data_IF_847620479194
#
_entry.id   IF_847620479194
#
_cell.length_a   1.000
_cell.length_b   1.000
_cell.length_c   1.000
_cell.angle_alpha   90.00
_cell.angle_beta   90.00
_cell.angle_gamma   90.00
#
_symmetry.space_group_name_H-M   'P 1'
#
loop_
_entity.id
_entity.type
_entity.pdbx_description
1 polymer ?
#
# COMPACT_ATOMS: atom_id res chain seq x y z
N UNK A 1 16.96 -64.95 -22.55
CA UNK A 1 17.48 -63.73 -22.30
C UNK A 1 16.94 -62.39 -22.75
N UNK A 2 15.46 -61.86 -22.25
CA UNK A 2 15.17 -60.37 -22.50
C UNK A 2 15.72 -59.32 -21.89
N UNK A 3 15.67 -58.46 -22.56
CA UNK A 3 15.86 -57.07 -22.81
C UNK A 3 15.20 -56.26 -21.41
N UNK A 4 15.77 -55.24 -20.44
CA UNK A 4 15.62 -54.59 -19.64
C UNK A 4 14.66 -53.76 -20.74
N UNK A 5 13.61 -53.64 -20.16
CA UNK A 5 12.74 -52.24 -20.64
C UNK A 5 12.51 -51.20 -19.76
N UNK A 6 12.59 -50.14 -20.40
CA UNK A 6 13.10 -48.66 -19.07
C UNK A 6 12.49 -48.37 -18.83
N UNK A 7 11.55 -47.98 -17.56
CA UNK A 7 10.65 -47.37 -17.16
C UNK A 7 11.13 -45.89 -17.49
N UNK A 8 10.88 -45.04 -18.01
CA UNK A 8 10.44 -43.60 -17.97
C UNK A 8 9.22 -43.30 -17.39
N UNK A 9 9.34 -43.26 -16.24
CA UNK A 9 8.52 -41.85 -15.16
C UNK A 9 8.24 -40.73 -15.62
N UNK A 10 7.20 -40.35 -16.34
CA UNK A 10 6.93 -39.13 -16.50
C UNK A 10 6.37 -38.18 -15.86
N UNK A 11 7.35 -37.73 -14.78
CA UNK A 11 6.90 -36.68 -13.84
C UNK A 11 6.42 -35.31 -14.33
N UNK A 12 4.97 -35.45 -15.24
CA UNK A 12 4.64 -34.11 -14.80
C UNK A 12 4.72 -33.06 -13.80
N UNK A 13 5.20 -32.15 -14.13
CA UNK A 13 5.32 -31.07 -13.24
C UNK A 13 3.98 -30.41 -12.62
N UNK A 14 3.19 -30.47 -12.29
CA UNK A 14 2.23 -29.55 -11.98
C UNK A 14 2.50 -27.99 -11.62
N UNK A 15 3.07 -27.17 -12.61
CA UNK A 15 2.73 -25.71 -12.39
C UNK A 15 2.04 -24.66 -11.74
N UNK A 16 2.08 -24.80 -10.89
CA UNK A 16 1.02 -24.15 -9.22
C UNK A 16 1.15 -23.09 -10.38
N UNK A 17 -0.02 -22.36 -10.73
CA UNK A 17 -0.59 -21.27 -11.14
C UNK A 17 0.00 -20.38 -10.33
N UNK A 18 0.07 -19.44 -10.63
CA UNK A 18 0.97 -18.41 -9.53
C UNK A 18 -0.57 -17.74 -9.48
N UNK A 19 -1.46 -17.42 -8.41
CA UNK A 19 -2.53 -16.79 -7.77
C UNK A 19 -2.11 -15.49 -8.45
N UNK A 20 -3.06 -14.39 -9.39
CA UNK A 20 -2.62 -13.06 -9.31
C UNK A 20 -2.80 -12.07 -8.63
N UNK A 21 -1.79 -12.10 -7.72
CA UNK A 21 -1.57 -10.72 -6.96
C UNK A 21 -2.42 -9.91 -6.78
N UNK A 22 -3.77 -10.16 -6.13
CA UNK A 22 -4.78 -8.59 -5.97
C UNK A 22 -4.00 -8.34 -5.01
N UNK A 23 -3.81 -7.10 -5.63
CA UNK A 23 -3.41 -5.86 -4.65
C UNK A 23 -4.48 -5.87 -3.30
N UNK A 24 -3.89 -5.89 -2.04
CA UNK A 24 -4.84 -5.69 -1.01
C UNK A 24 -5.68 -4.89 -0.82
N UNK A 25 -6.83 -5.11 -1.34
CA UNK A 25 -7.78 -3.90 -1.04
C UNK A 25 -8.06 -3.36 0.13
N UNK A 26 -8.07 -2.28 0.86
CA UNK A 26 -8.10 -2.23 2.62
C UNK A 26 -9.11 -2.68 3.01
N UNK A 27 -8.90 -3.61 3.96
CA UNK A 27 -9.39 -4.93 4.66
C UNK A 27 -10.90 -4.81 4.96
N UNK A 28 -10.86 -3.22 5.32
CA UNK A 28 -12.32 -2.97 5.53
C UNK A 28 -12.87 -3.04 4.10
N UNK A 29 -12.79 -2.94 2.96
CA UNK A 29 -13.53 -3.13 1.71
C UNK A 29 -13.77 -4.47 1.08
N UNK A 30 -12.59 -5.31 1.89
CA UNK A 30 -12.63 -6.49 1.11
C UNK A 30 -13.68 -7.11 2.33
N UNK A 31 -13.62 -6.90 3.76
CA UNK A 31 -15.11 -7.20 4.25
C UNK A 31 -16.54 -6.39 3.73
N UNK A 32 -16.49 -5.39 3.48
CA UNK A 32 -17.85 -5.35 2.89
C UNK A 32 -18.19 -5.93 1.59
N UNK A 33 -17.21 -6.42 0.76
CA UNK A 33 -17.58 -7.17 -0.52
C UNK A 33 -17.95 -8.37 -0.02
N UNK A 34 -17.24 -9.38 0.77
CA UNK A 34 -17.91 -10.62 1.67
C UNK A 34 -19.16 -10.38 2.29
N UNK A 35 -19.35 -9.33 2.85
CA UNK A 35 -20.92 -9.03 3.58
C UNK A 35 -21.78 -8.90 2.18
N UNK A 36 -21.46 -8.24 1.06
CA UNK A 36 -22.55 -8.42 -0.10
C UNK A 36 -22.62 -9.54 -0.64
N UNK A 37 -21.50 -10.89 -0.69
CA UNK A 37 -21.10 -11.77 -1.21
C UNK A 37 -22.15 -12.75 -0.10
N UNK A 38 -22.52 -12.12 0.73
CA UNK A 38 -22.95 -13.46 1.92
C UNK A 38 -21.89 -14.40 2.12
N UNK A 39 -20.69 -13.96 1.87
CA UNK A 39 -19.39 -15.32 2.61
C UNK A 39 -19.51 -15.37 4.15
N UNK A 40 -19.76 -16.01 5.04
CA UNK A 40 -19.23 -16.37 6.35
C UNK A 40 -18.09 -16.02 6.43
N UNK A 41 -17.50 -15.19 7.53
CA UNK A 41 -16.07 -15.26 8.17
C UNK A 41 -16.26 -14.24 9.35
N UNK A 42 -15.14 -14.74 9.97
CA UNK A 42 -14.56 -14.49 11.41
C UNK A 42 -14.20 -13.13 11.35
N UNK A 43 -13.77 -11.89 12.09
CA UNK A 43 -13.07 -10.85 12.16
C UNK A 43 -12.12 -11.63 13.17
N UNK A 44 -10.87 -11.59 13.40
CA UNK A 44 -10.06 -12.03 14.38
C UNK A 44 -9.61 -10.54 14.40
N UNK A 45 -9.56 -9.83 15.39
CA UNK A 45 -8.71 -8.44 15.90
C UNK A 45 -7.77 -8.65 17.50
N UNK A 46 -6.93 -8.17 17.37
CA UNK A 46 -6.45 -7.64 18.61
C UNK A 46 -6.68 -6.95 19.59
N UNK A 47 -7.40 -7.42 20.56
CA UNK A 47 -8.25 -6.51 21.46
C UNK A 47 -7.33 -5.94 22.56
N UNK A 48 -6.38 -6.63 23.09
CA UNK A 48 -5.15 -6.20 23.62
C UNK A 48 -3.88 -6.39 24.06
N UNK A 49 -2.80 -6.03 24.24
CA UNK A 49 -1.55 -6.05 24.14
C UNK A 49 -0.82 -5.65 25.37
N UNK A 50 0.11 -6.51 25.58
CA UNK A 50 1.52 -6.12 26.80
C UNK A 50 2.84 -6.35 26.59
N UNK A 51 3.82 -5.86 25.96
CA UNK A 51 5.05 -5.87 26.00
C UNK A 51 5.01 -5.96 24.71
N UNK A 52 6.49 -6.62 24.20
CA UNK A 52 6.92 -6.69 22.80
C UNK A 52 5.86 -7.68 21.76
N UNK A 53 4.96 -7.18 21.17
CA UNK A 53 4.25 -8.06 20.15
C UNK A 53 4.31 -7.69 18.69
N UNK A 54 4.20 -8.62 17.61
CA UNK A 54 4.33 -8.48 16.31
C UNK A 54 2.80 -7.51 15.64
N UNK A 55 2.35 -7.41 16.34
CA UNK A 55 1.11 -5.79 15.96
C UNK A 55 0.53 -5.78 17.15
N UNK A 56 0.06 -4.58 16.98
CA UNK A 56 -0.43 -3.76 18.34
C UNK A 56 -2.21 -3.61 18.18
N UNK A 57 -2.59 -3.70 19.55
CA UNK A 57 -4.23 -3.67 19.26
C UNK A 57 -5.01 -2.50 18.20
N UNK A 58 -6.47 -3.10 18.11
CA UNK A 58 -6.79 -2.90 16.56
C UNK A 58 -6.43 -3.34 15.13
N UNK A 59 -5.23 -4.27 14.86
CA UNK A 59 -4.66 -5.03 14.25
C UNK A 59 -5.82 -6.02 13.99
N UNK A 60 -5.98 -6.08 12.82
CA UNK A 60 -7.52 -7.13 12.00
C UNK A 60 -6.50 -8.07 10.92
N UNK A 61 -7.51 -9.72 11.10
CA UNK A 61 -7.71 -10.10 10.06
C UNK A 61 -9.29 -10.62 9.82
N UNK A 62 -8.96 -11.04 8.67
CA UNK A 62 -10.42 -11.70 8.41
C UNK A 62 -9.84 -13.16 7.98
N UNK A 63 -11.26 -13.64 8.43
CA UNK A 63 -10.69 -15.41 8.12
C UNK A 63 -12.33 -16.06 7.32
N UNK A 64 -12.22 -16.80 5.94
CA UNK A 64 -13.18 -17.63 5.91
C UNK A 64 -13.14 -19.12 6.06
N UNK A 65 -13.84 -19.91 5.55
CA UNK A 65 -13.51 -21.24 5.53
C UNK A 65 -12.18 -21.78 4.42
N UNK A 66 -12.26 -20.77 3.62
CA UNK A 66 -11.12 -21.34 2.47
C UNK A 66 -10.08 -20.16 2.30
N UNK A 67 -10.39 -18.94 2.73
CA UNK A 67 -9.62 -17.51 2.18
C UNK A 67 -9.28 -16.71 3.76
N UNK A 68 -8.06 -16.27 3.77
CA UNK A 68 -7.70 -15.53 4.98
C UNK A 68 -6.76 -14.39 4.49
N UNK A 69 -7.49 -12.81 4.60
CA UNK A 69 -7.07 -11.52 4.56
C UNK A 69 -6.42 -10.69 5.74
N UNK A 70 -5.59 -9.97 5.64
CA UNK A 70 -4.63 -9.10 6.60
C UNK A 70 -3.82 -10.45 7.52
N UNK A 71 -3.39 -9.57 8.44
CA UNK A 71 -2.50 -10.55 9.76
C UNK A 71 -2.48 -9.81 10.97
N UNK A 72 -2.21 -11.08 11.44
CA UNK A 72 -2.15 -10.26 13.21
C UNK A 72 -1.04 -10.79 13.97
N UNK A 73 0.04 -10.72 13.12
CA UNK A 73 1.77 -11.12 12.88
C UNK A 73 2.12 -11.74 12.38
N UNK A 74 1.83 -12.81 11.96
CA UNK A 74 1.98 -14.44 11.65
C UNK A 74 2.66 -15.40 12.29
N UNK A 75 2.97 -15.70 11.99
CA UNK A 75 3.58 -17.29 12.88
C UNK A 75 2.51 -18.60 13.36
N UNK A 76 3.20 -19.14 14.48
CA UNK A 76 1.72 -19.80 15.23
C UNK A 76 1.03 -19.18 16.13
N UNK A 77 1.00 -17.72 15.86
CA UNK A 77 -0.08 -16.97 16.91
C UNK A 77 -1.53 -17.33 15.58
N UNK A 78 -0.82 -16.82 14.42
CA UNK A 78 -1.95 -16.66 13.46
C UNK A 78 -2.43 -17.88 13.01
N UNK A 79 -1.80 -18.85 12.92
CA UNK A 79 -2.18 -20.45 12.54
C UNK A 79 -3.35 -20.49 13.56
N UNK A 80 -2.67 -20.91 15.21
CA UNK A 80 -4.45 -21.09 15.97
C UNK A 80 -5.22 -20.37 16.09
N UNK A 81 -5.11 -19.06 15.52
CA UNK A 81 -6.10 -17.94 15.47
C UNK A 81 -7.15 -18.09 14.25
N UNK A 82 -6.69 -18.78 12.82
CA UNK A 82 -6.88 -19.26 11.59
C UNK A 82 -8.32 -20.94 12.13
N UNK A 83 -7.31 -21.44 12.69
CA UNK A 83 -8.01 -22.75 13.24
C UNK A 83 -8.97 -22.58 14.12
N UNK A 84 -9.00 -21.44 15.26
CA UNK A 84 -10.34 -20.90 16.14
C UNK A 84 -11.44 -20.50 15.17
N UNK A 85 -10.88 -19.44 14.20
CA UNK A 85 -11.84 -19.11 13.46
C UNK A 85 -12.66 -19.85 12.69
N UNK A 86 -12.27 -20.51 12.10
CA UNK A 86 -12.64 -21.93 11.49
C UNK A 86 -13.37 -22.82 12.15
N UNK A 87 -13.39 -23.59 13.25
CA UNK A 87 -14.06 -23.92 14.08
C UNK A 87 -15.51 -23.47 14.11
N UNK A 88 -15.39 -21.66 14.76
CA UNK A 88 -16.54 -21.12 14.85
C UNK A 88 -17.12 -21.43 14.07
N UNK A 89 -16.72 -21.18 12.24
CA UNK A 89 -17.79 -21.40 10.90
C UNK A 89 -18.23 -22.61 11.17
N UNK A 90 -17.23 -23.72 11.33
CA UNK A 90 -17.52 -24.77 11.12
C UNK A 90 -18.77 -25.46 12.02
N UNK A 91 -19.09 -24.91 13.35
CA UNK A 91 -19.70 -25.56 14.29
C UNK A 91 -21.27 -25.33 13.90
N UNK A 92 -21.37 -25.07 13.23
CA UNK A 92 -23.39 -24.78 13.12
C UNK A 92 -23.93 -23.76 13.52
N UNK A 93 -24.46 -22.82 13.30
CA UNK A 93 -25.16 -21.84 14.24
C UNK A 93 -24.86 -20.37 13.90
N UNK A 94 -25.25 -20.15 14.26
CA UNK A 94 -24.16 -18.04 14.67
C UNK A 94 -23.42 -17.90 15.23
N UNK A 95 -22.12 -18.02 14.75
CA UNK A 95 -20.92 -17.92 16.12
C UNK A 95 -21.22 -16.89 16.97
N UNK A 96 -20.78 -17.17 18.12
CA UNK A 96 -20.85 -16.09 19.24
C UNK A 96 -19.11 -15.39 19.46
N UNK A 97 -19.00 -14.59 19.96
CA UNK A 97 -18.56 -13.37 20.40
C UNK A 97 -17.41 -14.05 21.21
N UNK A 98 -15.85 -13.96 21.28
CA UNK A 98 -15.47 -14.45 22.16
C UNK A 98 -13.95 -13.76 22.26
N UNK A 99 -13.30 -13.92 23.75
CA UNK A 99 -11.90 -13.42 22.95
C UNK A 99 -11.18 -14.49 23.99
N UNK A 100 -9.75 -14.87 23.18
CA UNK A 100 -8.59 -15.66 23.67
C UNK A 100 -7.62 -15.31 23.93
N UNK A 101 -6.61 -15.55 25.21
CA UNK A 101 -5.30 -14.83 25.61
C UNK A 101 -4.24 -15.84 24.88
N UNK A 102 -2.89 -15.37 24.95
CA UNK A 102 -2.29 -15.68 24.44
C UNK A 102 -0.81 -14.97 24.59
N UNK A 103 -0.17 -16.03 25.48
CA UNK A 103 0.86 -15.44 25.92
C UNK A 103 2.08 -16.29 24.97
N UNK A 104 3.64 -14.86 24.16
CA UNK A 104 4.15 -15.11 22.92
C UNK A 104 5.17 -15.86 23.14
N UNK A 105 5.38 -16.06 24.61
CA UNK A 105 6.80 -16.40 25.28
C UNK A 105 6.77 -17.91 24.64
N UNK A 106 7.97 -18.52 25.05
CA UNK A 106 8.43 -19.85 24.55
C UNK A 106 7.37 -20.80 24.24
N UNK A 107 6.10 -21.28 24.62
CA UNK A 107 5.40 -21.79 24.42
C UNK A 107 4.59 -21.84 22.88
N UNK A 108 4.77 -20.58 22.32
CA UNK A 108 4.50 -20.70 20.76
C UNK A 108 6.08 -20.60 20.36
N UNK A 109 6.86 -20.70 20.90
CA UNK A 109 8.37 -20.53 20.07
C UNK A 109 8.17 -19.48 18.96
N UNK A 110 7.80 -18.04 19.60
CA UNK A 110 8.35 -16.69 19.35
C UNK A 110 9.27 -15.86 20.47
N UNK A 111 10.06 -15.32 19.29
CA UNK A 111 11.03 -14.64 20.62
C UNK A 111 10.41 -13.23 21.26
N UNK A 112 8.86 -13.19 20.72
CA UNK A 112 8.30 -11.87 21.50
C UNK A 112 8.50 -12.39 22.84
N UNK A 113 8.66 -11.58 24.08
CA UNK A 113 8.18 -12.12 25.10
C UNK A 113 6.63 -10.99 25.94
N UNK A 114 5.79 -10.78 25.13
CA UNK A 114 4.42 -9.60 25.12
C UNK A 114 3.61 -11.16 25.17
N UNK A 115 2.19 -10.64 25.27
CA UNK A 115 1.28 -10.98 25.34
C UNK A 115 -0.08 -10.19 24.87
N UNK A 116 -0.60 -10.90 24.12
CA UNK A 116 -2.25 -10.40 23.38
C UNK A 116 -3.54 -11.26 23.81
N UNK A 117 -4.46 -10.42 23.90
CA UNK A 117 -5.84 -11.13 23.97
C UNK A 117 -6.46 -10.83 22.25
N UNK A 118 -6.95 -11.71 21.66
CA UNK A 118 -7.35 -11.44 20.76
C UNK A 118 -9.01 -11.82 20.45
N UNK A 119 -9.85 -10.85 20.13
CA UNK A 119 -11.19 -11.13 19.66
C UNK A 119 -11.51 -11.67 18.26
N UNK A 120 -12.61 -12.51 18.78
CA UNK A 120 -13.26 -13.31 17.75
C UNK A 120 -14.53 -13.07 17.35
N UNK A 121 -15.04 -12.92 16.29
CA UNK A 121 -16.48 -12.09 15.99
C UNK A 121 -17.02 -12.28 14.89
N UNK A 122 -18.41 -12.56 14.25
CA UNK A 122 -18.52 -12.85 12.70
C UNK A 122 -18.10 -12.15 11.99
N UNK A 123 -18.14 -11.60 11.14
CA UNK A 123 -18.22 -10.49 10.21
C UNK A 123 -20.03 -10.09 9.67
N UNK A 124 -20.14 -9.03 10.49
CA UNK A 124 -21.76 -8.61 9.90
C UNK A 124 -21.33 -6.86 9.73
N UNK A 125 -22.76 -6.37 9.47
CA UNK A 125 -22.85 -4.78 8.76
C UNK A 125 -22.71 -4.23 9.99
N UNK A 126 -22.91 -4.39 11.66
CA UNK A 126 -22.34 -3.85 12.87
C UNK A 126 -20.67 -3.66 13.07
N UNK A 127 -20.24 -4.92 12.78
CA UNK A 127 -19.31 -5.15 12.69
C UNK A 127 -18.37 -4.15 11.81
N UNK A 128 -18.48 -3.67 10.81
CA UNK A 128 -17.69 -2.79 9.64
C UNK A 128 -18.07 -1.24 9.90
N UNK A 129 -19.26 -1.04 11.17
CA UNK A 129 -19.74 0.32 11.42
C UNK A 129 -18.68 0.67 12.37
N UNK A 130 -18.06 -0.27 13.35
CA UNK A 130 -17.12 -0.16 14.51
C UNK A 130 -16.14 -0.34 13.94
N UNK A 131 -15.49 -0.65 12.93
CA UNK A 131 -14.43 -0.59 12.31
C UNK A 131 -13.56 1.01 12.05
N UNK A 132 -12.50 2.11 12.63
CA UNK A 132 -12.59 3.02 12.20
C UNK A 132 -11.74 2.97 10.76
N UNK A 133 -12.61 4.32 10.33
CA UNK A 133 -11.99 4.30 8.85
C UNK A 133 -10.78 4.81 9.27
N UNK A 134 -9.53 3.98 8.51
CA UNK A 134 -8.20 4.69 9.36
C UNK A 134 -7.59 5.87 7.58
N UNK A 135 -7.04 7.00 8.42
CA UNK A 135 -6.71 7.96 7.55
C UNK A 135 -5.99 7.35 6.53
N UNK A 136 -5.76 7.51 5.01
CA UNK A 136 -4.38 7.34 4.51
C UNK A 136 -2.83 7.96 4.88
N UNK A 137 -2.19 6.87 4.91
CA UNK A 137 -0.34 7.54 5.10
C UNK A 137 -0.48 8.60 4.69
N UNK A 138 -0.61 9.15 3.62
CA UNK A 138 -0.81 9.94 2.95
C UNK A 138 -1.51 10.66 1.40
N UNK A 139 -1.92 11.71 0.97
CA UNK A 139 -2.50 11.76 -0.50
C UNK A 139 -1.80 12.08 -1.25
N UNK A 140 -1.70 11.47 -2.24
CA UNK A 140 -0.60 11.95 -3.23
C UNK A 140 -1.12 12.23 -4.66
N UNK A 141 -0.28 13.15 -5.43
CA UNK A 141 -0.49 13.91 -6.80
C UNK A 141 0.70 13.19 -7.19
N UNK A 142 0.46 12.16 -8.29
CA UNK A 142 2.08 11.63 -9.04
C UNK A 142 1.64 12.00 -10.53
N UNK A 143 2.73 12.95 -11.15
CA UNK A 143 2.62 13.45 -12.69
C UNK A 143 3.41 12.45 -13.00
N UNK A 144 3.04 11.97 -13.96
CA UNK A 144 3.41 11.07 -15.19
C UNK A 144 3.28 9.54 -14.97
N UNK A 145 2.71 9.15 -16.18
CA UNK A 145 2.47 7.63 -16.15
C UNK A 145 3.73 6.64 -16.87
N UNK A 146 4.91 7.38 -17.48
CA UNK A 146 6.12 5.95 -17.60
C UNK A 146 6.98 5.03 -16.64
N UNK A 147 7.81 4.63 -17.03
CA UNK A 147 8.40 3.60 -16.58
C UNK A 147 8.43 3.78 -15.29
N UNK A 148 8.91 4.80 -14.44
CA UNK A 148 9.26 5.12 -12.89
C UNK A 148 7.99 5.44 -12.53
N UNK A 149 6.94 6.11 -12.82
CA UNK A 149 5.49 6.47 -12.12
C UNK A 149 4.48 5.15 -12.17
N UNK A 150 4.86 4.02 -13.28
CA UNK A 150 4.08 2.91 -13.25
C UNK A 150 5.24 2.02 -12.17
N UNK A 151 6.61 2.16 -12.05
CA UNK A 151 6.77 1.13 -10.85
C UNK A 151 6.69 1.37 -9.32
N UNK A 152 6.30 2.94 -9.07
CA UNK A 152 5.72 3.68 -8.43
C UNK A 152 4.74 2.97 -7.68
N UNK A 153 3.30 3.13 -8.18
CA UNK A 153 2.11 3.30 -8.63
C UNK A 153 2.12 1.60 -8.17
N UNK A 154 2.66 0.60 -8.55
CA UNK A 154 2.92 -1.14 -8.64
C UNK A 154 3.11 -1.10 -6.82
N UNK A 155 4.09 -0.44 -6.36
CA UNK A 155 4.59 -0.71 -4.92
C UNK A 155 3.10 0.19 -4.00
N UNK A 156 3.01 1.11 -4.11
CA UNK A 156 1.93 2.14 -3.79
C UNK A 156 0.61 1.00 -3.66
N UNK A 157 0.12 0.43 -4.61
CA UNK A 157 -0.93 -0.65 -4.62
C UNK A 157 -1.25 -1.15 -3.32
N UNK A 158 0.07 -1.81 -2.95
CA UNK A 158 0.05 -1.98 -1.64
C UNK A 158 -0.15 -1.37 -0.35
N UNK A 159 0.08 -0.35 -0.20
CA UNK A 159 -0.06 0.56 0.64
C UNK A 159 -1.42 1.04 0.97
N UNK A 160 -1.69 1.65 2.30
CA UNK A 160 -2.73 2.07 2.99
C UNK A 160 -2.70 3.90 2.10
N UNK A 161 -2.58 4.31 1.15
CA UNK A 161 -2.32 5.62 0.77
C UNK A 161 -3.92 6.12 0.00
N UNK A 162 -3.83 7.34 -0.82
CA UNK A 162 -4.94 7.55 -1.65
C UNK A 162 -3.87 8.33 -2.57
N UNK A 163 -3.40 7.92 -3.91
CA UNK A 163 -3.18 8.42 -4.99
C UNK A 163 -4.33 8.98 -6.03
N UNK A 164 -3.94 9.90 -6.90
CA UNK A 164 -4.45 10.73 -8.18
C UNK A 164 -2.77 10.49 -9.00
N UNK A 165 -3.18 9.60 -10.30
CA UNK A 165 -2.32 9.31 -11.20
C UNK A 165 -2.46 10.03 -12.30
N UNK A 166 -1.67 11.43 -12.70
CA UNK A 166 -2.36 12.13 -13.79
C UNK A 166 -1.54 12.17 -14.69
N UNK A 167 -1.43 11.86 -15.96
CA UNK A 167 -1.05 11.97 -17.00
C UNK A 167 -1.71 12.47 -18.40
N UNK A 168 -1.47 13.24 -19.17
CA UNK A 168 -1.77 13.76 -19.76
C UNK A 168 -2.03 13.21 -21.66
N UNK A 169 -1.45 12.01 -21.15
CA UNK A 169 -1.45 10.78 -22.35
C UNK A 169 -2.18 9.54 -21.78
N UNK A 170 -3.18 9.25 -22.31
CA UNK A 170 -3.91 7.72 -21.87
C UNK A 170 -3.30 6.70 -22.14
N UNK A 171 -2.42 6.44 -23.13
CA UNK A 171 -1.59 5.28 -23.96
C UNK A 171 -0.31 5.02 -23.15
N UNK A 172 -0.13 6.10 -21.84
CA UNK A 172 0.98 5.43 -21.17
C UNK A 172 0.39 4.80 -19.53
N UNK A 173 -0.96 4.96 -19.67
CA UNK A 173 -1.65 4.04 -18.65
C UNK A 173 -1.65 2.64 -18.63
N UNK A 174 -1.33 1.80 -17.93
CA UNK A 174 -1.41 -0.02 -18.00
C UNK A 174 -2.61 -0.36 -18.69
N UNK A 175 -2.86 -1.20 -19.08
CA UNK A 175 -4.09 -1.62 -19.43
C UNK A 175 -4.87 -2.48 -18.13
N UNK A 176 -6.33 -2.56 -17.49
CA UNK A 176 -6.29 -3.16 -17.07
C UNK A 176 -7.12 -2.31 -15.99
N UNK A 177 -7.34 -2.39 -14.53
CA UNK A 177 -8.27 -1.45 -13.25
C UNK A 177 -6.86 -1.17 -12.65
N UNK A 178 -6.57 -0.58 -11.70
CA UNK A 178 -5.82 -0.27 -10.31
C UNK A 178 -6.79 -0.53 -9.52
N UNK A 179 -6.15 -0.58 -8.62
CA UNK A 179 -5.82 -0.46 -6.93
C UNK A 179 -7.29 0.43 -6.76
N UNK A 180 -8.49 0.45 -5.51
CA UNK A 180 -9.27 1.04 -5.92
C UNK A 180 -9.15 2.57 -4.81
N UNK A 181 -7.78 3.05 -4.07
CA UNK A 181 -7.47 3.96 -3.75
C UNK A 181 -6.26 4.91 -4.68
N UNK A 182 -5.84 3.98 -5.80
CA UNK A 182 -5.66 4.62 -7.41
C UNK A 182 -6.16 5.05 -7.99
N UNK A 183 -6.41 6.58 -8.27
CA UNK A 183 -7.38 7.10 -9.44
C UNK A 183 -6.72 7.53 -10.81
N UNK A 184 -7.04 7.50 -11.89
CA UNK A 184 -5.83 7.31 -12.94
C UNK A 184 -7.14 8.66 -13.83
N UNK A 185 -6.09 10.14 -13.67
CA UNK A 185 -6.58 11.10 -14.59
C UNK A 185 -5.79 11.17 -15.61
N UNK A 186 -6.39 11.15 -17.06
CA UNK A 186 -6.36 11.57 -18.18
C UNK A 186 -6.84 12.85 -18.89
N UNK A 187 -5.88 13.76 -18.15
CA UNK A 187 -6.77 15.35 -17.95
C UNK A 187 -5.47 16.15 -19.12
N UNK A 188 -5.87 17.63 -19.73
CA UNK A 188 -5.07 18.75 -19.69
C UNK A 188 -6.08 19.84 -19.71
N UNK A 189 -5.04 20.76 -19.14
CA UNK A 189 -3.70 21.04 -18.56
C UNK A 189 -3.48 19.76 -17.22
N UNK A 190 -2.72 19.46 -17.39
CA UNK A 190 -2.58 18.55 -15.90
C UNK A 190 -2.04 19.50 -14.85
N UNK A 191 -1.61 20.44 -15.22
CA UNK A 191 -1.37 21.40 -13.74
C UNK A 191 -2.48 21.88 -12.75
N UNK A 192 -3.17 22.48 -13.60
CA UNK A 192 -5.14 22.57 -13.29
C UNK A 192 -5.71 21.58 -11.73
N UNK A 193 -5.08 20.32 -12.11
CA UNK A 193 -5.37 19.31 -10.88
C UNK A 193 -4.36 19.40 -9.13
N UNK A 194 -3.82 20.36 -9.62
CA UNK A 194 -2.78 20.79 -8.38
C UNK A 194 -3.55 21.34 -7.14
N UNK A 195 -4.81 22.09 -7.89
CA UNK A 195 -5.80 22.79 -6.84
C UNK A 195 -6.71 21.73 -6.42
N UNK A 196 -7.17 21.05 -7.06
CA UNK A 196 -8.03 19.81 -6.33
C UNK A 196 -7.64 18.88 -5.13
N UNK A 197 -5.65 19.22 -4.89
CA UNK A 197 -5.32 17.95 -3.73
C UNK A 197 -6.12 18.68 -2.52
N UNK A 198 -6.16 18.08 -1.39
CA UNK A 198 -6.42 18.54 -0.44
C UNK A 198 -5.17 19.35 0.26
N UNK A 199 -5.07 20.49 1.30
CA UNK A 199 -4.11 20.63 1.92
C UNK A 199 -2.97 19.30 2.65
N UNK A 200 -1.86 19.73 2.46
CA UNK A 200 -1.10 19.00 2.81
C UNK A 200 -0.13 17.74 2.48
N UNK A 201 -1.03 17.55 0.91
CA UNK A 201 -0.88 16.71 -0.55
C UNK A 201 0.38 16.34 -0.46
N UNK A 202 0.91 14.94 -0.69
CA UNK A 202 2.32 14.94 -1.11
C UNK A 202 2.44 15.01 -2.99
N UNK A 203 3.51 15.69 -3.64
CA UNK A 203 3.37 16.03 -4.93
C UNK A 203 4.88 14.83 -5.36
N UNK A 204 4.29 13.97 -6.41
CA UNK A 204 5.68 13.86 -7.44
C UNK A 204 5.13 14.14 -8.31
N UNK A 205 6.47 14.96 -9.27
CA UNK A 205 6.45 15.37 -10.55
C UNK A 205 7.46 14.55 -11.80
N UNK A 206 7.54 13.62 -12.31
CA UNK A 206 8.14 13.28 -13.25
C UNK A 206 7.43 13.27 -14.92
N UNK A 207 7.44 13.42 -15.28
CA UNK A 207 6.44 13.53 -16.21
C UNK A 207 7.63 13.33 -17.72
N UNK A 208 7.03 13.21 -18.81
CA UNK A 208 8.27 13.14 -20.13
C UNK A 208 8.72 14.41 -19.80
N UNK A 209 8.39 15.61 -19.90
CA UNK A 209 8.86 16.81 -20.23
C UNK A 209 9.27 18.01 -19.32
N UNK A 210 10.42 18.56 -19.47
CA UNK A 210 11.10 19.58 -18.84
C UNK A 210 9.83 20.25 -18.26
N UNK A 211 9.24 21.15 -19.76
CA UNK A 211 8.21 22.34 -19.24
C UNK A 211 7.30 22.29 -18.53
N UNK A 212 6.81 21.05 -18.97
CA UNK A 212 5.51 20.48 -17.92
C UNK A 212 5.80 20.41 -16.94
N UNK A 213 6.96 19.48 -16.33
CA UNK A 213 7.50 19.22 -14.93
C UNK A 213 7.86 20.59 -14.35
N UNK A 214 8.48 21.36 -14.75
CA UNK A 214 8.13 23.30 -14.43
C UNK A 214 7.08 23.90 -14.22
N UNK A 215 6.03 23.91 -15.02
CA UNK A 215 4.66 24.56 -15.03
C UNK A 215 4.06 23.52 -13.35
N UNK A 216 4.00 22.60 -13.50
CA UNK A 216 3.27 21.45 -12.58
C UNK A 216 4.20 22.51 -11.17
N UNK A 217 5.85 21.91 -11.09
CA UNK A 217 6.40 22.32 -9.97
C UNK A 217 5.98 23.87 -9.29
N UNK A 218 5.81 25.02 -10.55
CA UNK A 218 5.35 25.95 -9.72
C UNK A 218 4.28 26.54 -9.61
N UNK A 219 3.14 25.42 -9.68
CA UNK A 219 1.67 25.49 -9.38
C UNK A 219 1.79 25.15 -7.94
N UNK A 220 2.33 24.04 -7.84
CA UNK A 220 2.30 23.24 -6.77
C UNK A 220 2.87 24.01 -5.00
N UNK A 221 4.32 24.87 -6.26
CA UNK A 221 5.05 25.87 -5.32
C UNK A 221 4.14 27.13 -4.70
N UNK A 222 3.95 27.76 -5.59
CA UNK A 222 2.61 29.01 -5.36
C UNK A 222 1.51 28.44 -4.56
N UNK A 223 0.97 27.57 -4.99
CA UNK A 223 0.07 27.32 -3.66
C UNK A 223 0.52 26.90 -2.27
N UNK A 224 1.57 26.74 -2.26
CA UNK A 224 2.11 26.96 -0.81
C UNK A 224 1.52 25.37 0.36
N UNK A 225 1.18 24.78 0.38
CA UNK A 225 0.64 23.98 1.26
C UNK A 225 0.54 22.55 1.06
N UNK A 226 1.64 22.29 0.21
CA UNK A 226 2.15 21.06 -0.15
C UNK A 226 2.55 20.34 1.02
N UNK A 227 2.69 19.19 1.97
CA UNK A 227 3.41 18.30 2.49
C UNK A 227 4.92 17.97 1.74
N UNK A 228 4.84 17.24 1.17
CA UNK A 228 6.17 16.83 0.61
C UNK A 228 5.99 17.58 -1.05
N UNK A 229 7.13 17.56 -1.29
CA UNK A 229 7.16 17.95 -2.97
C UNK A 229 8.56 17.40 -3.56
N UNK A 230 8.53 16.49 -4.60
CA UNK A 230 9.32 15.49 -5.33
C UNK A 230 9.43 15.59 -6.26
N UNK A 231 10.65 16.48 -7.06
CA UNK A 231 10.67 16.37 -8.71
C UNK A 231 11.75 15.21 -8.85
N UNK A 232 11.34 14.75 -10.54
CA UNK A 232 12.33 13.77 -10.58
C UNK A 232 13.48 14.33 -11.39
N UNK A 233 14.53 14.31 -11.34
CA UNK A 233 16.27 14.76 -12.01
C UNK A 233 17.43 14.90 -11.24
N UNK A 234 18.63 15.53 -11.79
CA UNK A 234 19.55 15.54 -11.25
C UNK A 234 19.60 17.00 -10.62
N UNK A 235 20.63 17.00 -9.61
CA UNK A 235 21.59 18.33 -9.00
C UNK A 235 21.23 19.43 -10.39
N UNK A 236 21.31 19.13 -11.30
CA UNK A 236 21.41 20.49 -12.52
C UNK A 236 20.53 20.88 -12.63
N UNK A 237 19.50 19.88 -13.40
CA UNK A 237 17.99 20.34 -13.03
C UNK A 237 17.47 21.16 -12.31
N UNK A 238 17.79 20.48 -10.49
CA UNK A 238 17.34 20.98 -9.88
C UNK A 238 18.08 22.90 -9.93
N UNK A 239 18.93 22.81 -10.06
CA UNK A 239 19.77 24.05 -9.82
C UNK A 239 19.51 25.15 -11.04
N UNK A 240 18.76 24.48 -12.30
CA UNK A 240 18.13 25.40 -13.37
C UNK A 240 16.53 25.57 -13.40
N UNK A 241 15.93 24.82 -12.27
CA UNK A 241 14.79 25.04 -11.87
C UNK A 241 15.07 25.89 -10.92
N UNK A 242 15.60 25.70 -9.86
CA UNK A 242 15.48 27.10 -8.80
C UNK A 242 15.81 28.65 -9.08
N UNK A 243 16.92 28.53 -10.18
CA UNK A 243 17.10 29.96 -10.11
C UNK A 243 15.85 30.63 -11.28
N UNK A 244 15.00 29.20 -12.42
CA UNK A 244 13.95 29.62 -13.06
C UNK A 244 13.11 30.44 -11.80
N UNK A 245 12.48 29.11 -11.05
CA UNK A 245 11.65 29.91 -9.76
C UNK A 245 11.85 31.15 -8.90
N UNK A 246 12.94 31.39 -8.54
CA UNK A 246 13.67 32.80 -8.00
C UNK A 246 13.35 33.97 -8.99
N UNK A 247 13.68 33.84 -10.32
CA UNK A 247 13.03 34.60 -11.16
C UNK A 247 11.90 35.24 -11.18
N UNK A 248 10.71 34.36 -10.66
CA UNK A 248 9.32 33.99 -11.17
C UNK A 248 8.66 34.29 -9.70
N UNK A 249 9.56 35.22 -8.82
CA UNK A 249 9.20 35.72 -7.57
C UNK A 249 8.66 34.75 -6.72
N UNK A 250 9.18 33.04 -6.54
CA UNK A 250 8.82 32.33 -5.45
C UNK A 250 9.43 32.50 -4.49
N UNK A 251 9.04 32.50 -3.12
CA UNK A 251 9.85 32.21 -1.96
C UNK A 251 10.99 31.48 -1.71
N UNK A 252 11.98 31.80 -1.19
CA UNK A 252 12.64 30.87 -0.83
C UNK A 252 13.12 29.84 0.25
N UNK A 253 11.72 30.17 1.20
CA UNK A 253 11.38 29.20 1.73
C UNK A 253 10.34 27.95 1.35
N UNK A 254 9.53 28.49 -0.24
CA UNK A 254 8.90 27.59 -0.42
C UNK A 254 10.27 26.52 -1.29
N UNK A 255 11.02 27.17 -2.03
CA UNK A 255 12.08 26.49 -2.93
C UNK A 255 13.24 25.29 -2.12
N UNK A 256 13.19 25.64 -0.74
CA UNK A 256 13.93 25.14 0.48
C UNK A 256 13.29 23.29 0.40
N UNK A 257 11.97 23.07 0.16
CA UNK A 257 10.86 22.56 0.63
C UNK A 257 11.02 21.46 -0.52
N UNK A 258 11.62 21.82 -2.02
CA UNK A 258 11.58 21.11 -2.81
C UNK A 258 12.51 19.65 -2.65
N UNK A 259 12.37 18.42 -2.52
CA UNK A 259 12.98 17.52 -2.98
C UNK A 259 13.63 17.43 -4.10
N UNK A 260 14.93 17.31 -5.14
CA UNK A 260 15.31 16.81 -6.49
C UNK A 260 16.46 16.78 -6.16
N UNK A 261 17.19 15.50 -6.18
CA UNK A 261 16.51 14.33 -6.69
C UNK A 261 15.52 13.65 -5.68
N UNK A 262 14.37 13.02 -5.84
CA UNK A 262 13.86 12.18 -5.39
C UNK A 262 14.61 10.90 -5.30
N UNK A 263 13.92 10.61 -3.81
CA UNK A 263 14.38 8.83 -3.43
C UNK A 263 15.84 9.17 -1.95
N UNK A 264 15.49 8.47 -1.32
CA UNK A 264 15.69 8.23 0.15
C UNK A 264 17.77 7.90 -0.84
N UNK A 265 18.66 9.04 -0.02
CA UNK A 265 19.92 8.64 0.04
C UNK A 265 20.81 7.21 0.32
N UNK A 266 21.40 6.78 -0.39
CA UNK A 266 22.28 5.49 -0.56
C UNK A 266 21.89 4.27 -1.28
N UNK A 267 20.32 4.59 -1.83
CA UNK A 267 20.06 3.51 -2.72
C UNK A 267 20.40 4.22 -4.41
N UNK A 268 21.05 3.52 -4.66
CA UNK A 268 21.70 3.75 -6.27
C UNK A 268 21.81 2.67 -7.25
N UNK A 269 21.17 3.75 -8.60
CA UNK A 269 20.60 2.91 -9.49
C UNK A 269 19.85 3.77 -10.59
N UNK A 270 19.60 3.53 -11.94
CA UNK A 270 18.70 4.17 -12.83
C UNK A 270 17.42 2.93 -13.12
N UNK A 271 17.83 2.14 -12.81
CA UNK A 271 16.30 1.49 -13.15
C UNK A 271 15.30 1.89 -12.50
N UNK A 272 14.34 1.82 -13.55
CA UNK A 272 12.78 2.19 -12.79
C UNK A 272 12.20 1.55 -11.34
N UNK A 273 12.48 0.43 -11.26
CA UNK A 273 12.40 0.04 -10.20
C UNK A 273 12.83 0.23 -8.65
N UNK A 274 13.68 0.28 -8.52
CA UNK A 274 15.64 1.09 -7.81
C UNK A 274 14.48 2.54 -7.35
N UNK A 275 14.78 3.19 -8.58
CA UNK A 275 14.04 4.75 -8.19
C UNK A 275 12.59 4.54 -7.51
N UNK A 276 11.69 3.77 -7.51
CA UNK A 276 10.45 3.54 -7.00
C UNK A 276 10.58 3.34 -5.63
N UNK A 277 11.88 2.31 -4.98
CA UNK A 277 11.51 1.96 -4.07
C UNK A 277 12.40 2.94 -3.03
N UNK A 278 12.77 3.68 -3.70
CA UNK A 278 14.05 4.84 -2.76
C UNK A 278 12.64 5.97 -2.69
N UNK A 279 12.15 6.45 -3.65
CA UNK A 279 11.00 7.23 -3.65
C UNK A 279 9.92 7.02 -2.72
N UNK A 280 9.57 5.49 -2.82
CA UNK A 280 8.16 5.21 -1.76
C UNK A 280 8.67 4.91 -0.11
N UNK A 281 10.06 4.68 -0.40
CA UNK A 281 10.85 4.86 1.21
C UNK A 281 10.94 6.32 1.64
N UNK A 282 11.04 7.50 0.97
CA UNK A 282 11.05 8.60 1.23
C UNK A 282 9.66 9.33 1.56
N UNK A 283 8.46 8.92 1.19
CA UNK A 283 7.30 9.68 0.82
C UNK A 283 6.64 8.93 2.27
N UNK A 284 7.09 7.43 2.70
CA UNK A 284 7.06 6.86 3.97
C UNK A 284 7.81 7.26 5.16
N UNK A 285 9.18 7.98 5.03
CA UNK A 285 9.63 8.74 5.77
C UNK A 285 8.76 10.02 6.26
N UNK A 286 8.26 10.83 5.29
CA UNK A 286 7.45 11.94 5.54
C UNK A 286 6.24 11.88 6.11
N UNK A 287 5.40 10.95 5.79
CA UNK A 287 4.63 10.51 6.64
C UNK A 287 4.38 9.89 8.18
N UNK A 288 5.65 9.45 8.22
CA UNK A 288 5.82 9.24 9.83
C UNK A 288 6.64 10.23 10.61
N UNK A 289 6.73 10.88 9.99
CA UNK A 289 7.58 12.11 11.08
C UNK A 289 6.99 13.52 11.57
#
# INVERSE_FOLDING_TARGET
MPTAATLETAARGATAAALPAVAPAPLKALAARWLRQRRAAIEVRVARHAGSVPRESGTRMLVSADEVAGTIGGGHLELEAIAEARRMLAAGGAPLPHERYFALGPTLGQCCGGALTLAFAPLDAGTLVRWPDEPPLFTLQLYGAGHVGRAIVRLLEGLPCRVQWIDERESEFPAGRSAAHVERLCVEPVEAEVDAAPPGACYLVLTHSHDLDLRITEAILRRGDFGYLGLIGSRTKRARFLHRFEQRGIAAAALKRLTCPIGVPGIEGKAPEVIAVAVVAQLLQHAGG
#
